data_IF_577432337765
#
_entry.id   IF_577432337765
#
_cell.length_a   1.000
_cell.length_b   1.000
_cell.length_c   1.000
_cell.angle_alpha   90.00
_cell.angle_beta   90.00
_cell.angle_gamma   90.00
#
_symmetry.space_group_name_H-M   'P 1'
#
loop_
_entity.id
_entity.type
_entity.pdbx_description
1 polymer ?
#
# COMPACT_ATOMS: atom_id res chain seq x y z
N UNK A 1 14.20 -6.94 17.17
CA UNK A 1 12.77 -7.71 16.90
C UNK A 1 11.94 -6.34 16.48
N UNK A 2 11.86 -6.08 14.92
CA UNK A 2 10.75 -5.67 14.69
C UNK A 2 9.49 -5.44 15.22
N UNK A 3 8.69 -4.68 15.61
CA UNK A 3 7.04 -4.99 15.64
C UNK A 3 6.46 -5.58 15.04
N UNK A 4 5.44 -6.33 14.87
CA UNK A 4 5.02 -7.22 13.66
C UNK A 4 4.07 -6.05 12.93
N UNK A 5 3.57 -4.74 13.84
CA UNK A 5 3.00 -3.46 12.89
C UNK A 5 4.33 -2.86 12.08
N UNK A 6 5.13 -2.55 12.48
CA UNK A 6 6.78 -2.30 11.78
C UNK A 6 6.66 -2.96 10.43
N UNK A 7 6.45 -4.36 10.57
CA UNK A 7 6.84 -5.03 9.06
C UNK A 7 6.02 -5.00 8.33
N UNK A 8 4.26 -4.86 8.78
CA UNK A 8 3.39 -4.77 7.88
C UNK A 8 3.28 -3.07 7.11
N UNK A 9 4.05 -2.18 7.95
CA UNK A 9 4.37 -0.93 7.76
C UNK A 9 5.42 -0.57 6.55
N UNK A 10 6.20 -1.48 6.64
CA UNK A 10 7.14 -1.03 5.06
C UNK A 10 6.45 -1.76 4.30
N UNK A 11 5.94 -2.50 4.30
CA UNK A 11 5.11 -3.16 3.14
C UNK A 11 4.06 -1.92 2.47
N UNK A 12 3.40 -0.97 3.60
CA UNK A 12 2.71 -0.48 3.29
C UNK A 12 3.53 0.93 2.40
N UNK A 13 4.43 1.17 3.28
CA UNK A 13 5.40 2.20 2.31
C UNK A 13 6.20 1.72 0.94
N UNK A 14 6.25 0.39 0.54
CA UNK A 14 6.96 0.04 -0.54
C UNK A 14 5.83 0.53 -1.45
N UNK A 15 4.89 0.09 -1.35
CA UNK A 15 3.22 0.64 -1.95
C UNK A 15 3.04 1.93 -2.55
N UNK A 16 3.67 2.73 -1.60
CA UNK A 16 3.06 4.06 -1.35
C UNK A 16 4.33 4.87 -2.22
N UNK A 17 5.70 3.89 -2.15
CA UNK A 17 6.69 4.28 -3.13
C UNK A 17 6.31 4.23 -4.72
N UNK A 18 5.82 2.98 -4.89
CA UNK A 18 5.59 2.39 -6.16
C UNK A 18 4.28 3.42 -7.01
N UNK A 19 3.30 4.06 -6.21
CA UNK A 19 2.20 5.10 -6.77
C UNK A 19 3.27 6.41 -6.93
N UNK A 20 3.82 6.81 -6.07
CA UNK A 20 4.87 7.64 -6.11
C UNK A 20 5.22 7.80 -7.34
N UNK A 21 6.07 6.52 -7.85
CA UNK A 21 7.44 6.23 -8.87
C UNK A 21 6.23 6.42 -10.03
N UNK A 22 4.85 6.24 -9.84
CA UNK A 22 3.59 6.09 -11.38
C UNK A 22 3.04 7.72 -11.58
N UNK A 23 3.63 8.39 -10.42
CA UNK A 23 3.11 9.68 -10.60
C UNK A 23 1.91 9.94 -9.65
N UNK A 24 1.04 8.79 -8.93
CA UNK A 24 0.41 9.31 -7.92
C UNK A 24 0.13 9.82 -6.35
N UNK A 25 -0.52 10.05 -5.76
CA UNK A 25 -0.55 10.12 -4.58
C UNK A 25 0.14 9.30 -3.77
N UNK A 26 1.03 9.09 -3.00
CA UNK A 26 1.63 8.50 -2.83
C UNK A 26 1.31 7.63 -1.03
N UNK A 27 0.01 6.78 -1.32
CA UNK A 27 -0.62 6.07 -0.30
C UNK A 27 -0.89 4.75 -0.88
N UNK A 28 0.25 3.90 -0.07
CA UNK A 28 0.26 2.09 0.07
C UNK A 28 -1.02 1.47 1.17
N UNK A 29 -1.37 0.84 1.38
CA UNK A 29 -2.32 -0.43 2.08
C UNK A 29 -1.81 -1.67 2.30
N UNK A 30 -2.04 -2.27 2.99
CA UNK A 30 -2.19 -3.87 3.51
C UNK A 30 -3.54 -4.12 4.67
N UNK A 31 -3.65 -4.94 3.88
CA UNK A 31 -4.98 -5.98 4.34
C UNK A 31 -4.33 -7.35 5.15
N UNK A 32 -4.52 -7.13 6.34
CA UNK A 32 -3.76 -8.76 7.20
C UNK A 32 -5.09 -9.39 8.12
N UNK A 33 -4.75 -10.49 7.87
CA UNK A 33 -5.43 -11.74 8.88
C UNK A 33 -4.74 -13.02 9.30
N UNK A 34 -4.78 -13.19 10.36
CA UNK A 34 -4.10 -14.05 11.10
C UNK A 34 -2.72 -13.89 10.47
N UNK A 35 -2.03 -12.57 10.66
CA UNK A 35 -0.65 -12.95 10.82
C UNK A 35 0.12 -12.58 8.78
N UNK A 36 -0.82 -12.80 8.50
CA UNK A 36 -0.85 -12.98 6.48
C UNK A 36 -1.04 -11.80 6.18
N UNK A 37 -0.55 -10.86 5.43
CA UNK A 37 -1.13 -10.14 4.41
C UNK A 37 -2.10 -10.91 3.16
N UNK A 38 -3.25 -10.75 3.15
CA UNK A 38 -4.06 -11.01 2.27
C UNK A 38 -4.61 -10.04 1.73
N UNK A 39 -4.57 -8.95 1.31
CA UNK A 39 -4.41 -7.80 0.09
C UNK A 39 -3.47 -6.56 0.59
N UNK A 40 -3.08 -6.07 -0.84
CA UNK A 40 -2.32 -4.77 -0.76
C UNK A 40 -2.83 -3.92 -2.62
N UNK A 41 -2.73 -2.95 -1.78
CA UNK A 41 -3.09 -1.93 -2.63
C UNK A 41 -2.39 -0.67 -2.68
N UNK A 42 -2.25 0.50 -3.65
CA UNK A 42 -1.55 1.78 -3.64
C UNK A 42 -2.56 2.56 -4.49
N UNK A 43 -2.57 3.90 -4.06
CA UNK A 43 -3.72 4.43 -4.49
C UNK A 43 -3.32 4.86 -6.38
N UNK A 44 -4.53 4.43 -7.05
CA UNK A 44 -4.60 4.32 -8.70
C UNK A 44 -5.38 5.42 -9.40
N UNK A 45 -5.97 6.33 -8.62
CA UNK A 45 -6.61 7.31 -9.43
C UNK A 45 -6.90 7.79 -10.14
N UNK A 46 -5.71 8.41 -10.61
CA UNK A 46 -5.50 9.30 -11.62
C UNK A 46 -5.37 8.07 -13.25
N UNK A 47 -4.72 6.89 -12.89
CA UNK A 47 -3.92 5.55 -13.70
C UNK A 47 -5.19 5.09 -14.20
N UNK A 48 -6.20 4.98 -13.17
CA UNK A 48 -7.61 3.80 -13.19
C UNK A 48 -8.61 5.56 -13.74
N UNK A 49 -8.47 6.32 -13.97
CA UNK A 49 -9.50 7.41 -14.17
C UNK A 49 -10.61 7.27 -13.16
N UNK A 50 -10.50 6.60 -11.77
CA UNK A 50 -11.69 6.19 -11.32
C UNK A 50 -11.27 6.86 -9.88
N UNK A 51 -12.14 7.63 -9.28
CA UNK A 51 -12.09 8.25 -8.01
C UNK A 51 -12.15 7.53 -6.68
N UNK A 52 -12.06 5.70 -6.84
CA UNK A 52 -12.32 5.25 -5.53
C UNK A 52 -10.98 4.29 -6.04
N UNK A 53 -9.96 4.55 -6.84
CA UNK A 53 -8.58 3.43 -7.02
C UNK A 53 -7.64 4.06 -6.47
#
# INVERSE_FOLDING_TARGET
MDSIDLKFMKEAYSLAQEAASMGEIPVGAVVVREGEIIGRGFNRRLIDNSPFA
#
